data_IF_100698171175
#
_entry.id   IF_100698171175
#
_cell.length_a   1.000
_cell.length_b   1.000
_cell.length_c   1.000
_cell.angle_alpha   90.00
_cell.angle_beta   90.00
_cell.angle_gamma   90.00
#
_symmetry.space_group_name_H-M   'P 1'
#
loop_
_entity.id
_entity.type
_entity.pdbx_description
1 polymer ?
#
# COMPACT_ATOMS: atom_id res chain seq x y z
N UNK A 1 -20.62 -24.22 -22.69
CA UNK A 1 -19.55 -24.52 -21.99
C UNK A 1 -18.29 -23.31 -21.83
N UNK A 2 -18.28 -22.52 -23.24
CA UNK A 2 -17.66 -21.45 -23.24
C UNK A 2 -18.06 -20.29 -22.38
N UNK A 3 -19.63 -20.13 -22.43
CA UNK A 3 -20.09 -18.98 -20.98
C UNK A 3 -19.88 -19.18 -19.90
N UNK A 4 -19.90 -20.75 -19.46
CA UNK A 4 -19.51 -20.70 -17.95
C UNK A 4 -18.22 -20.23 -17.39
N UNK A 5 -17.20 -20.32 -18.36
CA UNK A 5 -16.00 -20.08 -18.36
C UNK A 5 -15.64 -18.68 -18.11
N UNK A 6 -16.10 -18.04 -19.35
CA UNK A 6 -15.99 -16.15 -19.37
C UNK A 6 -16.61 -15.17 -17.91
N UNK A 7 -18.03 -16.01 -17.37
CA UNK A 7 -18.45 -15.40 -16.06
C UNK A 7 -17.73 -15.90 -14.91
N UNK A 8 -17.52 -17.22 -14.60
CA UNK A 8 -16.03 -17.33 -13.87
C UNK A 8 -14.71 -16.60 -13.68
N UNK A 9 -14.07 -16.16 -14.83
CA UNK A 9 -12.97 -15.04 -15.69
C UNK A 9 -13.37 -13.81 -14.63
N UNK A 10 -14.57 -13.42 -15.11
CA UNK A 10 -15.22 -12.27 -14.69
C UNK A 10 -15.18 -11.93 -13.12
N UNK A 11 -15.92 -13.23 -12.40
CA UNK A 11 -16.17 -13.62 -11.24
C UNK A 11 -14.72 -13.52 -10.28
N UNK A 12 -13.20 -13.65 -11.13
CA UNK A 12 -12.52 -13.88 -10.58
C UNK A 12 -11.49 -12.28 -10.40
N UNK A 13 -12.14 -11.81 -11.24
CA UNK A 13 -11.50 -10.21 -11.58
C UNK A 13 -12.37 -9.55 -10.65
N UNK A 14 -13.48 -9.72 -10.52
CA UNK A 14 -14.29 -8.58 -9.52
C UNK A 14 -13.72 -8.80 -8.04
N UNK A 15 -12.97 -10.45 -7.92
CA UNK A 15 -13.02 -10.75 -6.06
C UNK A 15 -11.99 -9.75 -5.86
N UNK A 16 -10.81 -10.36 -6.84
CA UNK A 16 -9.48 -9.93 -6.80
C UNK A 16 -9.30 -8.00 -6.30
N UNK A 17 -10.32 -7.17 -7.53
CA UNK A 17 -10.35 -5.79 -7.27
C UNK A 17 -11.51 -5.39 -5.66
N UNK A 18 -12.27 -6.12 -5.77
CA UNK A 18 -12.68 -5.52 -4.13
C UNK A 18 -11.93 -6.62 -3.15
N UNK A 19 -11.99 -7.24 -2.93
CA UNK A 19 -10.59 -7.49 -1.98
C UNK A 19 -9.10 -6.63 -1.85
N UNK A 20 -8.70 -6.24 -3.21
CA UNK A 20 -7.77 -5.08 -2.44
C UNK A 20 -8.68 -3.65 -2.43
N UNK A 21 -9.54 -3.57 -2.30
CA UNK A 21 -9.87 -2.20 -2.11
C UNK A 21 -10.58 -2.51 -0.55
N UNK A 22 -11.18 -3.58 -0.48
CA UNK A 22 -11.57 -3.71 1.38
C UNK A 22 -10.56 -3.76 2.24
N UNK A 23 -9.40 -4.53 1.84
CA UNK A 23 -8.05 -4.50 2.58
C UNK A 23 -7.16 -3.22 2.15
N UNK A 24 -7.52 -2.20 1.53
CA UNK A 24 -6.68 -1.07 1.41
C UNK A 24 -7.41 0.14 2.65
N UNK A 25 -9.08 0.18 2.65
CA UNK A 25 -9.46 0.96 2.96
C UNK A 25 -9.74 0.43 4.64
N UNK A 26 -9.82 -0.79 4.61
CA UNK A 26 -9.54 -1.70 6.16
C UNK A 26 -7.98 -1.03 6.91
N UNK A 27 -7.03 -1.09 5.96
CA UNK A 27 -5.50 -0.53 6.64
C UNK A 27 -5.12 0.47 6.42
N UNK A 28 -6.35 1.96 5.76
CA UNK A 28 -6.46 3.26 5.83
C UNK A 28 -7.30 3.56 7.23
N UNK A 29 -8.15 2.78 7.49
CA UNK A 29 -9.07 3.66 8.24
C UNK A 29 -8.51 3.03 9.55
N UNK A 30 -7.77 2.01 9.98
CA UNK A 30 -6.88 1.48 10.96
C UNK A 30 -5.68 2.71 11.15
N UNK A 31 -5.31 2.40 10.11
CA UNK A 31 -3.47 3.24 10.52
C UNK A 31 -3.69 5.10 10.46
N UNK A 32 -4.52 5.95 9.88
CA UNK A 32 -4.31 6.94 9.80
C UNK A 32 -4.27 7.75 11.42
N UNK A 33 -5.49 7.46 12.08
CA UNK A 33 -5.64 7.72 13.53
C UNK A 33 -4.12 7.42 14.29
N UNK A 34 -3.43 6.41 14.48
CA UNK A 34 -2.09 6.30 14.81
C UNK A 34 -0.86 7.35 14.04
N UNK A 35 -1.32 7.17 12.95
CA UNK A 35 -0.33 8.45 12.16
C UNK A 35 -0.31 9.58 12.83
N UNK A 36 -1.50 9.88 12.66
CA UNK A 36 -1.83 11.65 13.38
C UNK A 36 -1.71 11.81 15.06
N UNK A 37 -1.65 10.46 15.62
CA UNK A 37 -1.41 10.52 17.08
C UNK A 37 -0.41 10.58 17.47
N UNK A 38 0.81 10.31 16.54
CA UNK A 38 2.74 10.55 16.64
C UNK A 38 2.94 12.20 17.08
N UNK A 39 1.95 13.44 17.46
CA UNK A 39 1.96 14.22 17.78
C UNK A 39 2.56 15.43 17.12
N UNK A 40 3.71 15.13 16.05
CA UNK A 40 4.09 15.80 14.79
C UNK A 40 4.74 14.85 14.21
N UNK A 41 4.14 14.27 12.95
CA UNK A 41 4.05 13.95 11.95
C UNK A 41 4.73 14.30 10.61
N UNK A 42 5.04 15.56 10.63
CA UNK A 42 5.91 16.43 9.75
C UNK A 42 7.25 15.69 9.72
N UNK A 43 8.12 15.15 8.78
CA UNK A 43 9.59 14.78 8.71
C UNK A 43 10.25 15.89 8.99
N UNK A 44 11.46 15.87 9.57
CA UNK A 44 12.46 16.71 9.88
C UNK A 44 11.89 17.54 10.53
N UNK A 45 10.89 18.32 11.28
CA UNK A 45 10.29 19.08 12.23
C UNK A 45 11.06 18.59 13.42
N UNK A 46 11.10 17.63 14.00
CA UNK A 46 11.80 16.97 15.39
C UNK A 46 12.92 16.40 15.55
N UNK A 47 13.64 17.20 15.93
CA UNK A 47 15.24 17.02 16.21
C UNK A 47 15.35 15.50 16.97
N UNK A 48 14.58 15.23 17.37
CA UNK A 48 14.61 13.67 18.31
C UNK A 48 14.55 12.88 17.14
N UNK A 49 13.66 12.98 16.33
CA UNK A 49 13.91 11.72 15.32
C UNK A 49 15.43 11.12 14.58
N UNK A 50 15.33 10.18 14.68
CA UNK A 50 16.20 9.45 13.55
C UNK A 50 16.00 9.70 12.42
N UNK A 51 16.72 9.39 11.64
CA UNK A 51 17.02 9.36 10.19
C UNK A 51 15.68 8.30 9.45
N UNK A 52 15.99 7.35 10.47
CA UNK A 52 14.74 6.37 9.64
C UNK A 52 13.23 7.02 10.23
N UNK A 53 13.19 7.44 11.36
CA UNK A 53 11.62 8.03 11.67
C UNK A 53 11.22 8.72 10.68
N UNK A 54 12.35 9.99 10.15
CA UNK A 54 11.73 10.99 9.65
C UNK A 54 11.44 10.29 7.71
N UNK A 55 12.64 8.99 7.05
CA UNK A 55 11.63 8.88 6.44
C UNK A 55 10.62 8.16 6.78
N UNK A 56 10.18 6.78 7.44
CA UNK A 56 8.76 6.24 7.74
C UNK A 56 7.74 7.36 7.44
N UNK A 57 8.28 8.55 7.83
CA UNK A 57 7.25 9.77 8.29
C UNK A 57 6.93 10.30 6.95
N UNK A 58 7.79 10.41 6.23
CA UNK A 58 7.71 10.79 4.48
C UNK A 58 7.28 9.86 3.93
N UNK A 59 7.13 7.97 4.02
CA UNK A 59 6.79 7.20 3.21
C UNK A 59 5.07 7.24 3.61
N UNK A 60 4.72 7.30 4.86
CA UNK A 60 3.52 6.81 5.67
C UNK A 60 2.19 7.61 4.57
N UNK A 61 2.26 8.97 4.07
CA UNK A 61 1.56 9.79 3.27
C UNK A 61 1.73 9.89 2.40
N UNK A 62 2.88 8.55 1.31
CA UNK A 62 2.83 8.15 0.25
C UNK A 62 1.74 7.07 0.15
N UNK A 63 2.27 6.04 1.34
CA UNK A 63 0.70 4.70 1.41
C UNK A 63 0.42 5.14 1.38
N UNK A 64 -0.89 6.10 2.30
CA UNK A 64 -2.15 6.30 2.61
C UNK A 64 -2.78 7.08 1.30
N UNK A 65 -1.71 7.92 0.28
CA UNK A 65 -2.14 8.34 -1.12
C UNK A 65 -2.66 7.30 -1.80
N UNK A 66 -1.79 6.27 -1.82
CA UNK A 66 -1.37 5.04 -2.77
C UNK A 66 -2.92 4.01 -2.43
N UNK A 67 -2.99 3.95 -1.22
CA UNK A 67 -3.85 3.25 -0.58
C UNK A 67 -5.45 3.96 -0.99
N UNK A 68 -5.56 5.23 -1.01
CA UNK A 68 -6.62 5.64 -1.55
C UNK A 68 -6.99 5.91 -3.02
N UNK A 69 -5.76 6.18 -3.63
CA UNK A 69 -5.53 6.63 -5.50
C UNK A 69 -6.41 5.17 -5.64
N UNK A 70 -6.09 3.71 -5.24
CA UNK A 70 -6.24 2.39 -6.42
C UNK A 70 -7.27 2.06 -6.23
N UNK A 71 -8.78 3.22 -5.66
CA UNK A 71 -9.98 3.51 -5.64
C UNK A 71 -10.25 3.13 -7.11
N UNK A 72 -9.69 4.17 -8.12
CA UNK A 72 -9.57 4.13 -9.32
C UNK A 72 -9.04 4.31 -10.01
N UNK A 73 -7.24 4.47 -9.56
CA UNK A 73 -6.22 4.37 -10.28
C UNK A 73 -5.01 3.16 -9.60
N UNK A 74 -5.82 1.98 -10.27
CA UNK A 74 -4.75 0.66 -9.43
C UNK A 74 -3.52 0.51 -10.06
N UNK A 75 -3.65 1.00 -11.11
CA UNK A 75 -2.06 0.78 -12.07
C UNK A 75 -0.77 1.63 -11.06
N UNK A 76 -1.38 2.85 -11.40
CA UNK A 76 -0.66 4.40 -10.40
C UNK A 76 -0.56 4.02 -9.10
N UNK A 77 -1.51 3.47 -8.39
CA UNK A 77 -1.43 2.96 -6.73
C UNK A 77 -0.89 1.65 -6.63
N UNK A 78 -0.37 0.60 -7.34
CA UNK A 78 -0.12 -0.52 -6.70
C UNK A 78 1.80 0.01 -7.17
N UNK A 79 1.97 0.95 -8.40
CA UNK A 79 3.65 1.16 -8.64
C UNK A 79 3.58 2.05 -7.48
N UNK A 80 2.90 3.38 -6.60
CA UNK A 80 3.16 3.86 -6.07
C UNK A 80 3.42 3.36 -4.40
N UNK A 81 2.92 2.09 -4.72
CA UNK A 81 2.41 1.92 -2.69
C UNK A 81 3.73 0.42 -2.91
N UNK A 82 4.09 0.02 -3.62
CA UNK A 82 5.20 -0.86 -3.61
C UNK A 82 6.52 -0.12 -3.39
N UNK A 83 6.65 0.56 -4.37
CA UNK A 83 8.12 1.76 -4.40
C UNK A 83 8.18 2.17 -2.89
N UNK A 84 6.80 2.98 -2.43
CA UNK A 84 7.09 3.55 -1.17
C UNK A 84 7.42 2.40 -0.29
N UNK A 85 6.41 1.17 -0.15
CA UNK A 85 7.17 0.27 1.18
C UNK A 85 8.21 -0.31 1.02
N UNK A 86 8.84 -0.70 -0.26
CA UNK A 86 9.84 -1.25 -0.52
C UNK A 86 11.07 -0.24 -0.34
N UNK A 87 11.23 1.04 -0.39
CA UNK A 87 12.30 1.53 -0.04
C UNK A 87 12.49 1.84 1.51
N UNK A 88 10.89 1.93 1.99
CA UNK A 88 11.38 2.25 3.67
C UNK A 88 11.75 0.84 4.34
N UNK A 89 11.30 -0.16 3.60
CA UNK A 89 11.76 -1.73 4.19
C UNK A 89 13.31 -1.85 4.20
N UNK A 90 14.19 -1.86 2.86
CA UNK A 90 15.26 -1.59 2.18
C UNK A 90 15.84 -0.99 3.26
N UNK A 91 15.85 0.38 3.59
CA UNK A 91 16.26 1.24 4.37
C UNK A 91 16.55 0.93 5.49
N UNK A 92 15.45 0.32 6.85
CA UNK A 92 15.29 -0.34 7.75
C UNK A 92 16.50 -1.32 7.93
N UNK A 93 16.30 -2.34 6.55
CA UNK A 93 17.21 -3.80 6.33
C UNK A 93 18.49 -2.97 6.24
N UNK A 94 18.90 -2.43 5.65
CA UNK A 94 20.42 -2.10 5.70
C UNK A 94 21.19 -0.95 6.59
N UNK A 95 19.87 -0.43 7.51
CA UNK A 95 20.72 0.74 8.43
C UNK A 95 20.66 -0.06 9.82
N UNK A 96 19.03 -0.86 10.40
CA UNK A 96 18.88 -1.29 11.45
C UNK A 96 19.51 -2.94 11.83
N UNK A 97 19.50 -3.47 10.35
CA UNK A 97 19.50 -4.96 10.21
C UNK A 97 18.28 -5.56 10.67
N UNK A 98 16.63 -4.85 10.28
CA UNK A 98 15.92 -5.25 10.96
C UNK A 98 14.61 -5.47 9.72
N UNK A 99 13.90 -6.22 9.84
CA UNK A 99 12.68 -6.68 8.69
C UNK A 99 11.31 -6.26 9.49
N UNK A 100 10.78 -5.61 8.72
CA UNK A 100 9.26 -5.07 9.71
C UNK A 100 8.50 -5.62 8.75
N UNK A 101 7.85 -6.88 9.50
CA UNK A 101 7.55 -7.37 8.83
C UNK A 101 5.31 -7.24 8.57
N UNK A 102 5.04 -6.16 9.18
CA UNK A 102 4.24 -5.51 9.41
C UNK A 102 3.80 -4.91 7.54
N UNK A 103 4.44 -4.11 7.37
CA UNK A 103 4.67 -3.64 5.97
C UNK A 103 4.53 -5.04 5.06
N UNK A 104 4.38 -6.22 5.09
CA UNK A 104 4.11 -6.52 4.15
C UNK A 104 2.77 -6.90 3.62
N UNK A 105 1.74 -6.11 4.89
CA UNK A 105 0.32 -6.04 4.62
C UNK A 105 0.06 -5.07 3.25
N UNK A 106 1.14 -3.87 3.54
CA UNK A 106 0.57 -2.88 2.20
C UNK A 106 1.01 -3.31 0.77
N UNK A 107 2.01 -3.88 0.71
CA UNK A 107 2.74 -4.36 0.00
C UNK A 107 1.96 -5.57 -0.72
N UNK A 108 1.18 -6.12 -0.39
CA UNK A 108 0.08 -7.07 -0.95
C UNK A 108 -1.10 -6.81 -1.29
N UNK A 109 -1.23 -5.43 -0.65
CA UNK A 109 -2.35 -4.88 -0.83
C UNK A 109 -2.15 -3.99 -2.52
N UNK A 110 -0.65 -3.46 -2.78
CA UNK A 110 -0.37 -3.33 -3.66
C UNK A 110 0.19 -3.84 -4.88
N UNK A 111 0.39 -5.47 -4.93
CA UNK A 111 0.34 -6.30 -6.02
C UNK A 111 -0.97 -6.58 -6.33
N UNK A 112 -2.34 -6.64 -5.25
CA UNK A 112 -3.25 -6.56 -5.77
C UNK A 112 -3.95 -5.81 -6.69
N UNK A 113 -3.29 -4.57 -6.34
CA UNK A 113 -3.91 -3.19 -7.31
C UNK A 113 -2.97 -3.57 -8.60
N UNK A 114 -2.20 -4.03 -8.63
CA UNK A 114 -0.99 -4.34 -10.19
C UNK A 114 -2.03 -5.35 -11.06
N UNK A 115 -2.41 -6.16 -10.52
CA UNK A 115 -2.95 -7.79 -10.96
C UNK A 115 -4.21 -6.89 -10.97
N UNK A 116 -4.81 -6.39 -10.35
CA UNK A 116 -6.32 -5.47 -11.17
C UNK A 116 -6.33 -4.76 -12.28
N UNK A 117 -4.99 -4.21 -12.46
CA UNK A 117 -4.89 -3.25 -13.49
C UNK A 117 -4.73 -3.55 -14.56
N UNK A 118 -3.86 -5.35 -14.30
CA UNK A 118 -3.41 -5.69 -15.79
C UNK A 118 -4.75 -6.87 -16.28
N UNK A 119 -5.85 -6.38 -15.31
CA UNK A 119 -7.04 -7.38 -15.84
C UNK A 119 -7.89 -6.87 -16.14
N UNK A 120 -8.12 -5.60 -15.64
CA UNK A 120 -8.86 -4.23 -16.56
C UNK A 120 -8.66 -4.02 -18.02
N UNK A 121 -7.19 -3.49 -18.09
CA UNK A 121 -6.49 -3.06 -19.43
C UNK A 121 -6.88 -4.09 -20.58
N UNK A 122 -7.65 -5.13 -20.56
CA UNK A 122 -7.71 -6.50 -21.53
C UNK A 122 -9.00 -6.71 -21.56
#
# INVERSE_FOLDING_TARGET
MILKILKQDLLKKKIIKWTARLLALGLLLFSLPFYFGYGNPVPFLNPDYSFLDNLWLLIFPLVFISLALGWKYEKLAGILLIMSISTGLLATLIIENEFIFEMMIPLFIGILYLITAFNNNN
#
